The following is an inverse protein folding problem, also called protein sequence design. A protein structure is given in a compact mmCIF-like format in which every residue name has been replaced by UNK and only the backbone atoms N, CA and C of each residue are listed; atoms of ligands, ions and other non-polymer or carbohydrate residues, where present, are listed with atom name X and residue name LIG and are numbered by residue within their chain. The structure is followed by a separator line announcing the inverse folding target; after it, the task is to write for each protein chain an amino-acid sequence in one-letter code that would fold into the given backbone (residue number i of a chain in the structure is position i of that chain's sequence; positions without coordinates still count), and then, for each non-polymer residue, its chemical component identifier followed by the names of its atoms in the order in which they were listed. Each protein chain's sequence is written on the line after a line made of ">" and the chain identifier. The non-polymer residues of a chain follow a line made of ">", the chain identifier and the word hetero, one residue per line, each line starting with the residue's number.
data_IF_619622711932
#
_entry.id   IF_619622711932
#
_cell.length_a   1.000
_cell.length_b   1.000
_cell.length_c   1.000
_cell.angle_alpha   90.00
_cell.angle_beta   90.00
_cell.angle_gamma   90.00
#
_symmetry.space_group_name_H-M   'P 1'
#
loop_
_entity.id
_entity.type
_entity.pdbx_description
1 polymer ?
#
# COMPACT_ATOMS: atom_id res chain seq x y z
N UNK A 1 -35.10 24.85 -31.41
CA UNK A 1 -34.82 26.03 -31.14
C UNK A 1 -34.52 26.52 -29.70
N UNK A 2 -33.10 27.18 -29.20
CA UNK A 2 -32.75 27.85 -27.65
C UNK A 2 -33.61 28.47 -27.31
N UNK A 3 -34.59 28.04 -26.67
CA UNK A 3 -35.69 29.39 -25.99
C UNK A 3 -35.50 29.62 -24.50
N UNK A 4 -35.66 31.03 -24.40
CA UNK A 4 -35.08 31.89 -23.07
C UNK A 4 -35.79 30.90 -22.13
N UNK A 5 -36.93 30.12 -21.77
CA UNK A 5 -37.15 29.24 -20.80
C UNK A 5 -36.53 28.19 -20.48
N UNK A 6 -36.14 27.73 -21.22
CA UNK A 6 -34.91 26.28 -21.52
C UNK A 6 -33.59 26.78 -20.77
N UNK A 7 -33.42 28.09 -21.18
CA UNK A 7 -32.06 28.39 -20.56
C UNK A 7 -32.40 28.97 -19.67
N UNK A 8 -33.61 29.70 -18.88
CA UNK A 8 -33.76 29.57 -17.27
C UNK A 8 -34.26 28.86 -16.67
N UNK A 9 -34.88 27.51 -16.89
CA UNK A 9 -34.79 26.39 -16.24
C UNK A 9 -33.50 25.55 -16.25
N UNK A 10 -32.28 25.45 -16.92
CA UNK A 10 -31.11 24.60 -16.86
C UNK A 10 -30.35 26.29 -15.49
N UNK A 11 -30.52 27.11 -15.70
CA UNK A 11 -29.78 28.00 -14.52
C UNK A 11 -30.38 27.96 -13.37
N UNK A 12 -31.58 27.79 -12.86
CA UNK A 12 -32.36 27.24 -11.69
C UNK A 12 -31.78 26.19 -11.59
N UNK A 13 -31.59 25.01 -12.03
CA UNK A 13 -31.49 23.30 -11.86
C UNK A 13 -30.07 23.77 -11.43
N UNK A 14 -29.11 24.64 -11.94
CA UNK A 14 -27.45 24.53 -11.91
C UNK A 14 -27.70 25.10 -10.21
N UNK A 15 -28.21 26.34 -10.07
CA UNK A 15 -28.70 26.68 -8.59
C UNK A 15 -28.83 25.57 -7.59
N UNK A 16 -29.63 24.74 -7.89
CA UNK A 16 -30.49 23.88 -6.66
C UNK A 16 -29.24 23.35 -6.62
N UNK A 17 -28.60 22.50 -7.84
CA UNK A 17 -27.39 21.35 -7.66
C UNK A 17 -26.35 21.96 -6.80
N UNK A 18 -25.82 23.09 -7.42
CA UNK A 18 -25.07 23.86 -6.43
C UNK A 18 -25.64 24.37 -4.96
N UNK A 19 -26.65 24.39 -4.55
CA UNK A 19 -26.79 24.79 -3.11
C UNK A 19 -27.00 23.24 -2.57
N UNK A 20 -27.46 22.09 -3.03
CA UNK A 20 -27.63 20.88 -2.59
C UNK A 20 -25.79 20.40 -2.39
N UNK A 21 -24.79 20.59 -3.40
CA UNK A 21 -23.68 20.11 -3.31
C UNK A 21 -22.76 20.81 -1.88
N UNK A 22 -22.93 22.19 -2.01
CA UNK A 22 -22.51 22.87 -0.89
C UNK A 22 -22.89 22.47 0.76
N UNK A 23 -24.37 22.28 0.25
CA UNK A 23 -24.54 21.85 1.69
C UNK A 23 -24.40 20.52 2.46
N UNK A 24 -23.97 19.60 1.48
CA UNK A 24 -23.50 18.10 2.03
C UNK A 24 -21.92 17.74 1.28
N UNK A 25 -21.25 19.17 1.01
CA UNK A 25 -19.93 19.07 0.58
C UNK A 25 -18.99 18.20 1.67
N UNK A 26 -19.08 18.17 2.58
CA UNK A 26 -18.29 17.65 4.17
C UNK A 26 -19.10 15.79 3.46
N UNK A 27 -20.33 15.44 3.38
CA UNK A 27 -20.55 14.07 2.82
C UNK A 27 -19.95 13.74 1.77
N UNK A 28 -19.62 14.47 0.74
CA UNK A 28 -19.13 13.96 -0.34
C UNK A 28 -17.62 13.98 -0.35
N UNK A 29 -16.94 14.70 0.66
CA UNK A 29 -15.47 14.44 1.10
C UNK A 29 -14.81 13.52 2.01
N UNK A 30 -15.82 13.13 2.57
CA UNK A 30 -15.64 11.56 3.66
C UNK A 30 -16.04 10.63 2.89
N UNK A 31 -17.03 10.96 1.77
CA UNK A 31 -17.31 9.57 0.76
C UNK A 31 -15.93 9.47 -0.20
N UNK A 32 -15.76 10.24 -0.85
CA UNK A 32 -14.43 9.71 -1.80
C UNK A 32 -13.34 9.43 -0.87
N UNK A 33 -12.69 10.26 0.51
CA UNK A 33 -11.86 9.89 1.60
C UNK A 33 -12.47 8.26 1.74
N UNK A 34 -12.98 7.91 1.62
CA UNK A 34 -13.81 6.18 2.01
C UNK A 34 -13.49 5.37 1.00
N UNK A 35 -13.89 5.73 -0.22
CA UNK A 35 -13.45 5.20 -1.65
C UNK A 35 -11.91 4.86 -1.80
N UNK A 36 -11.38 6.32 -1.42
CA UNK A 36 -10.21 6.06 -1.56
C UNK A 36 -9.47 5.02 -0.72
N UNK A 37 -9.21 4.79 0.39
CA UNK A 37 -8.86 4.25 1.76
C UNK A 37 -9.61 2.65 1.30
N UNK A 38 -10.86 2.75 0.68
CA UNK A 38 -11.38 0.93 0.45
C UNK A 38 -10.53 0.24 -0.79
N UNK A 39 -10.11 1.57 -1.86
CA UNK A 39 -9.49 0.72 -2.95
C UNK A 39 -8.20 0.39 -2.39
N UNK A 40 -7.05 0.93 -1.40
CA UNK A 40 -6.14 0.19 -0.86
C UNK A 40 -6.08 -1.07 -0.26
N UNK A 41 -7.58 -0.89 0.79
CA UNK A 41 -7.99 -2.20 1.51
C UNK A 41 -8.09 -3.76 0.35
N UNK A 42 -8.55 -3.13 -1.12
CA UNK A 42 -8.56 -3.90 -1.68
C UNK A 42 -7.26 -4.35 -2.37
N UNK A 43 -5.78 -3.78 -2.02
CA UNK A 43 -4.51 -4.04 -2.75
C UNK A 43 -4.40 -5.11 -1.47
N UNK A 44 -4.45 -4.68 -0.15
CA UNK A 44 -3.93 -5.61 1.01
C UNK A 44 -4.39 -7.14 0.94
N UNK A 45 -5.88 -7.03 0.74
CA UNK A 45 -6.86 -8.57 0.66
C UNK A 45 -6.19 -9.39 -0.21
N UNK A 46 -5.76 -8.93 -1.81
CA UNK A 46 -5.32 -9.31 -2.81
C UNK A 46 -4.16 -10.32 -2.65
N UNK A 47 -3.21 -9.31 -1.67
CA UNK A 47 -1.73 -9.55 -1.83
C UNK A 47 -1.86 -10.51 -0.48
N UNK A 48 -2.40 -10.39 0.51
CA UNK A 48 -2.81 -11.03 1.79
C UNK A 48 -3.07 -12.79 1.29
N UNK A 49 -4.15 -13.26 0.32
CA UNK A 49 -4.84 -14.06 -0.20
C UNK A 49 -3.76 -14.93 -0.98
N UNK A 50 -2.84 -13.89 -1.76
CA UNK A 50 -1.54 -14.60 -2.48
C UNK A 50 -0.89 -15.05 -1.83
N UNK A 51 -0.41 -14.43 -0.57
CA UNK A 51 0.86 -14.87 0.47
C UNK A 51 0.50 -16.07 1.43
N UNK A 52 -0.84 -16.30 1.53
CA UNK A 52 -2.06 -17.35 2.27
C UNK A 52 -1.61 -18.63 1.66
N UNK A 53 -1.93 -18.48 0.23
CA UNK A 53 -1.94 -19.60 -0.73
C UNK A 53 -0.70 -19.78 -1.05
N UNK A 54 0.36 -19.19 -1.51
CA UNK A 54 1.88 -19.95 -1.92
C UNK A 54 3.07 -20.03 -0.77
N UNK A 55 2.33 -19.06 0.46
CA UNK A 55 3.69 -19.62 1.57
C UNK A 55 4.85 -18.72 1.63
N UNK A 56 4.98 -17.65 0.89
CA UNK A 56 6.00 -16.67 0.14
C UNK A 56 5.64 -15.53 0.49
N UNK A 57 5.91 -14.05 0.86
CA UNK A 57 5.72 -12.60 0.91
C UNK A 57 5.56 -12.44 -0.79
N UNK A 58 4.99 -11.78 -1.56
CA UNK A 58 5.01 -10.85 -2.51
C UNK A 58 5.69 -9.65 -3.17
N UNK A 59 7.04 -10.15 -3.75
CA UNK A 59 8.16 -9.05 -4.05
C UNK A 59 7.86 -8.46 -5.15
N UNK A 60 8.28 -7.43 -5.73
CA UNK A 60 8.46 -6.44 -7.09
C UNK A 60 9.84 -6.17 -7.14
N UNK A 61 10.58 -6.45 -7.48
CA UNK A 61 11.91 -5.79 -8.03
C UNK A 61 12.89 -6.10 -6.28
N UNK A 62 12.91 -6.91 -5.30
CA UNK A 62 13.11 -6.80 -3.99
C UNK A 62 12.69 -6.23 -3.10
N UNK A 63 11.36 -5.73 -3.91
CA UNK A 63 10.72 -4.61 -2.40
C UNK A 63 9.05 -5.42 -2.46
N UNK A 64 8.91 -5.35 -1.63
CA UNK A 64 7.49 -5.74 -0.95
C UNK A 64 6.03 -4.65 -1.92
N UNK A 65 5.16 -5.59 -2.43
CA UNK A 65 4.66 -4.97 -3.51
C UNK A 65 3.69 -3.83 -2.41
N UNK A 66 3.27 -4.48 -0.94
CA UNK A 66 2.90 -3.15 -0.22
C UNK A 66 3.70 -1.97 -0.26
N UNK A 67 5.13 -2.11 -0.43
CA UNK A 67 6.34 -1.07 -0.44
C UNK A 67 6.11 -0.24 -1.58
N UNK A 68 6.32 -1.41 -2.78
CA UNK A 68 6.22 -0.66 -3.83
C UNK A 68 4.72 0.48 -4.39
N UNK A 69 3.97 0.28 -3.51
CA UNK A 69 2.27 0.46 -4.28
C UNK A 69 2.37 2.15 -3.24
N UNK A 70 3.26 2.11 -1.82
CA UNK A 70 3.36 3.10 -1.00
C UNK A 70 4.28 4.28 -1.51
N UNK A 71 5.67 3.61 -2.42
CA UNK A 71 6.19 3.90 -3.23
C UNK A 71 6.23 5.51 -4.70
N UNK A 72 5.05 3.87 -5.13
CA UNK A 72 4.38 4.74 -6.24
C UNK A 72 3.39 5.49 -6.28
N UNK A 73 2.46 5.47 -4.59
CA UNK A 73 1.68 6.79 -4.36
C UNK A 73 2.40 8.18 -3.92
N UNK A 74 3.25 7.80 -3.23
CA UNK A 74 4.73 8.85 -2.86
C UNK A 74 4.83 9.86 -4.11
N UNK A 75 5.37 9.55 -4.89
CA UNK A 75 6.34 9.51 -6.42
C UNK A 75 5.00 10.69 -7.06
N UNK A 76 3.69 9.84 -7.50
CA UNK A 76 2.54 10.42 -7.99
C UNK A 76 2.23 11.94 -7.30
N UNK A 77 2.18 11.83 -5.83
CA UNK A 77 1.84 13.24 -4.95
C UNK A 77 2.96 13.97 -4.90
N UNK A 78 4.09 13.83 -4.75
CA UNK A 78 5.02 14.65 -5.03
C UNK A 78 4.98 15.54 -6.47
N UNK A 79 5.02 14.63 -7.49
CA UNK A 79 4.94 14.71 -8.72
C UNK A 79 3.49 16.21 -9.33
N UNK A 80 2.48 15.84 -8.30
CA UNK A 80 1.41 16.62 -8.81
C UNK A 80 1.46 17.84 -7.46
N UNK A 81 2.27 18.11 -6.66
CA UNK A 81 2.47 19.25 -5.59
C UNK A 81 3.92 20.14 -6.77
N UNK A 82 4.52 19.46 -7.44
CA UNK A 82 5.29 20.09 -8.31
C UNK A 82 5.06 20.55 -9.32
N UNK A 83 3.66 19.98 -10.29
CA UNK A 83 3.24 20.97 -11.08
C UNK A 83 2.61 21.76 -10.28
N UNK A 84 1.84 21.69 -9.08
CA UNK A 84 1.05 22.47 -9.05
C UNK A 84 1.92 23.66 -8.74
N UNK A 85 2.99 23.26 -8.11
CA UNK A 85 4.01 24.87 -7.87
C UNK A 85 4.75 25.37 -9.34
N UNK A 86 4.83 24.92 -10.04
CA UNK A 86 4.72 25.28 -11.10
C UNK A 86 4.03 26.15 -11.75
N UNK A 87 2.62 25.88 -11.73
CA UNK A 87 1.56 26.66 -12.54
C UNK A 87 1.30 27.61 -11.51
N UNK A 88 1.90 27.71 -10.13
CA UNK A 88 1.30 28.90 -9.79
C UNK A 88 2.61 29.79 -9.43
N UNK A 89 3.61 29.45 -10.49
CA UNK A 89 4.74 30.60 -10.32
C UNK A 89 4.97 31.05 -12.01
N UNK A 90 3.76 30.38 -12.82
CA UNK A 90 3.82 30.73 -14.16
C UNK A 90 2.68 31.84 -14.04
N UNK A 91 1.54 31.81 -12.99
CA UNK A 91 0.70 32.90 -12.73
C UNK A 91 1.02 34.59 -11.90
N UNK A 92 2.86 34.12 -11.61
CA UNK A 92 3.31 35.17 -10.93
C UNK A 92 3.52 35.05 -9.42
N UNK A 93 2.64 34.10 -8.70
CA UNK A 93 2.33 34.26 -7.40
C UNK A 93 3.59 33.17 -7.03
N UNK A 94 4.10 33.57 -5.80
CA UNK A 94 5.03 33.03 -5.20
C UNK A 94 4.55 31.94 -4.16
N UNK A 95 5.20 30.35 -4.71
CA UNK A 95 4.87 29.31 -4.07
C UNK A 95 5.12 29.41 -2.49
N UNK A 96 3.92 29.17 -1.88
CA UNK A 96 3.92 28.96 -0.25
C UNK A 96 4.14 27.56 -0.11
N UNK A 97 5.70 27.22 -0.13
CA UNK A 97 6.20 25.87 0.50
C UNK A 97 5.71 25.64 1.70
N UNK A 98 4.80 25.08 1.99
CA UNK A 98 4.77 24.84 3.38
C UNK A 98 5.23 23.18 3.69
N UNK A 99 6.22 23.26 4.16
CA UNK A 99 6.90 22.46 4.65
C UNK A 99 6.01 21.64 5.68
N UNK A 100 5.34 20.95 4.87
CA UNK A 100 5.15 19.31 5.58
C UNK A 100 6.03 18.27 6.12
N UNK A 101 6.42 18.98 7.49
CA UNK A 101 7.62 17.52 7.76
C UNK A 101 6.79 16.77 8.06
N UNK A 102 7.65 15.36 7.38
CA UNK A 102 7.75 14.22 7.67
C UNK A 102 8.87 13.44 7.31
N UNK A 103 10.49 14.42 7.70
CA UNK A 103 11.68 13.43 7.86
C UNK A 103 11.36 12.01 8.55
N UNK A 104 10.59 10.78 8.10
CA UNK A 104 11.50 9.54 8.10
C UNK A 104 12.09 9.01 7.11
N UNK A 105 13.48 9.56 7.62
CA UNK A 105 14.92 9.07 7.06
C UNK A 105 14.67 7.05 7.45
N UNK A 106 13.81 6.78 6.81
CA UNK A 106 13.98 5.01 6.75
C UNK A 106 15.61 5.07 6.46
N UNK A 107 16.35 4.58 7.28
CA UNK A 107 17.59 3.96 7.12
C UNK A 107 17.26 2.41 6.32
N UNK A 108 17.75 2.57 5.62
CA UNK A 108 17.77 1.03 4.66
C UNK A 108 18.93 0.14 5.40
N UNK A 109 18.55 -0.50 6.60
CA UNK A 109 19.47 -1.35 7.43
C UNK A 109 20.35 -1.76 6.38
N UNK A 110 21.59 -1.73 6.49
CA UNK A 110 22.79 -1.99 6.09
C UNK A 110 22.30 -3.76 6.19
N UNK A 111 22.54 -4.18 4.92
CA UNK A 111 22.63 -5.39 5.05
C UNK A 111 24.41 -5.52 5.70
N UNK A 112 24.14 -6.01 6.52
CA UNK A 112 25.47 -6.44 7.43
C UNK A 112 26.15 -7.50 6.38
N UNK A 113 27.33 -7.57 5.70
CA UNK A 113 28.27 -8.23 5.19
C UNK A 113 28.88 -8.95 6.27
N UNK A 114 28.86 -9.98 6.72
CA UNK A 114 29.47 -11.02 7.74
C UNK A 114 30.45 -10.94 7.22
N UNK A 115 31.75 -10.64 7.93
CA UNK A 115 32.98 -10.86 7.94
C UNK A 115 33.17 -12.30 8.55
N UNK A 116 33.70 -13.40 8.20
CA UNK A 116 33.78 -14.47 7.83
C UNK A 116 35.09 -14.60 8.29
N UNK A 117 35.64 -14.72 9.61
CA UNK A 117 37.25 -14.73 10.22
C UNK A 117 37.83 -16.08 9.65
N UNK A 118 38.65 -15.48 8.68
CA UNK A 118 40.23 -16.24 8.47
C UNK A 118 40.94 -17.13 9.96
N UNK A 119 40.77 -17.91 9.88
CA UNK A 119 41.35 -18.85 11.20
C UNK A 119 43.02 -19.65 10.06
N UNK A 120 43.70 -19.52 10.64
CA UNK A 120 45.04 -19.81 9.99
C UNK A 120 45.65 -21.68 10.34
N UNK A 121 45.97 -22.26 9.08
CA UNK A 121 46.36 -23.19 9.26
C UNK A 121 46.51 -24.16 9.70
N UNK A 122 46.42 -25.33 10.14
CA UNK A 122 47.03 -26.73 10.32
C UNK A 122 47.39 -27.36 11.61
N UNK A 123 47.61 -28.93 11.80
CA UNK A 123 47.72 -29.87 10.91
C UNK A 123 46.49 -31.33 11.40
N UNK A 124 45.99 -32.10 10.79
CA UNK A 124 45.86 -33.52 10.65
C UNK A 124 45.62 -34.22 12.06
N UNK A 125 44.48 -35.20 11.84
CA UNK A 125 44.45 -36.68 12.01
C UNK A 125 43.73 -37.24 12.00
N UNK A 126 43.13 -38.45 11.02
CA UNK A 126 41.84 -39.33 10.41
C UNK A 126 41.11 -40.03 11.77
N UNK A 127 40.26 -41.02 11.41
CA UNK A 127 39.01 -40.85 11.02
C UNK A 127 38.05 -41.38 11.53
N UNK A 128 36.69 -41.82 11.53
CA UNK A 128 35.54 -42.99 11.28
C UNK A 128 34.75 -42.90 12.56
N UNK A 129 33.56 -42.62 12.57
CA UNK A 129 32.54 -43.69 12.61
C UNK A 129 31.10 -43.16 12.46
N UNK A 130 30.22 -43.60 12.31
CA UNK A 130 28.87 -43.14 11.20
C UNK A 130 27.41 -43.44 12.41
N UNK A 131 26.65 -42.99 11.88
CA UNK A 131 24.67 -42.98 12.32
C UNK A 131 24.06 -42.71 13.68
N UNK A 132 23.13 -41.54 13.38
CA UNK A 132 21.86 -42.39 13.48
C UNK A 132 20.90 -41.05 13.09
N UNK A 133 19.99 -41.32 12.19
CA UNK A 133 18.76 -40.54 12.12
C UNK A 133 17.66 -41.19 13.04
N UNK A 134 16.83 -40.72 13.66
CA UNK A 134 15.63 -40.71 14.79
C UNK A 134 14.76 -39.58 14.03
N UNK A 135 13.75 -39.87 13.52
CA UNK A 135 11.97 -39.97 12.73
C UNK A 135 11.52 -39.58 14.49
N UNK A 136 10.59 -38.42 14.70
CA UNK A 136 9.45 -38.49 15.19
C UNK A 136 8.24 -37.69 14.44
N UNK A 137 7.56 -37.80 13.26
CA UNK A 137 6.18 -36.99 13.14
C UNK A 137 5.56 -36.95 14.39
N UNK A 138 4.22 -36.48 14.32
CA UNK A 138 3.56 -36.19 15.49
C UNK A 138 2.05 -35.59 14.47
N UNK A 139 1.49 -36.63 13.77
CA UNK A 139 0.09 -36.05 12.63
C UNK A 139 -0.76 -35.56 14.23
N UNK A 140 -1.25 -34.54 14.50
CA UNK A 140 -2.73 -34.23 15.19
C UNK A 140 -3.38 -34.19 14.28
N UNK A 141 -4.31 -35.20 13.73
CA UNK A 141 -5.90 -35.03 13.32
C UNK A 141 -6.61 -34.55 13.99
N UNK A 142 -7.24 -33.19 13.14
CA UNK A 142 -8.33 -32.30 13.57
C UNK A 142 -9.68 -33.42 13.02
N UNK A 143 -11.20 -33.40 13.88
CA UNK A 143 -12.08 -34.07 13.16
C UNK A 143 -12.93 -32.71 12.55
N UNK A 144 -13.74 -32.92 11.43
CA UNK A 144 -14.72 -31.68 11.32
C UNK A 144 -15.75 -32.10 11.59
N UNK A 145 -16.12 -30.24 11.91
CA UNK A 145 -17.52 -30.02 12.34
C UNK A 145 -18.07 -30.33 11.45
N UNK A 146 -19.82 -30.92 12.21
CA UNK A 146 -20.93 -31.15 11.36
C UNK A 146 -21.75 -29.89 11.32
N UNK A 147 -22.19 -29.22 10.03
CA UNK A 147 -23.54 -28.20 9.87
C UNK A 147 -24.71 -28.25 10.50
N UNK A 148 -24.90 -27.77 11.61
CA UNK A 148 -26.29 -27.46 12.19
C UNK A 148 -27.16 -27.20 10.96
N UNK A 149 -28.16 -27.92 11.34
CA UNK A 149 -29.43 -27.29 10.58
C UNK A 149 -30.09 -26.13 11.00
N UNK A 150 -30.63 -25.30 10.44
CA UNK A 150 -31.58 -24.37 10.58
C UNK A 150 -32.89 -25.18 11.39
N UNK A 151 -33.89 -24.06 11.58
CA UNK A 151 -35.42 -24.62 11.76
C UNK A 151 -35.66 -22.94 11.79
#
# INVERSE_FOLDING_TARGET
>A
VFNEETLEQHEKELEEMKTYYNRNEQIFIELHRWLDAWEEYKKFEATDEYEQTHGHSFHVDGISIIDFFTHEKENYSQEKELEKARKQLARGQTPVLTNTQQSVKRQLAHTEVMKTPSKQQQPEVKPATPFRPSSAMSNKRFPPLQPQQNK
#
